data_IF_312615778025
#
_entry.id   IF_312615778025
#
_cell.length_a   1.000
_cell.length_b   1.000
_cell.length_c   1.000
_cell.angle_alpha   90.00
_cell.angle_beta   90.00
_cell.angle_gamma   90.00
#
_symmetry.space_group_name_H-M   'P 1'
#
loop_
_entity.id
_entity.type
_entity.pdbx_description
1 polymer ?
#
# COMPACT_ATOMS: atom_id res chain seq x y z
N UNK A 1 5.97 -10.99 -4.92
CA UNK A 1 5.81 -10.26 -3.43
C UNK A 1 4.98 -9.71 -3.20
N UNK A 2 4.79 -9.62 -1.79
CA UNK A 2 2.98 -8.71 -1.63
C UNK A 2 3.43 -7.51 -0.62
N UNK A 3 3.13 -6.20 -1.55
CA UNK A 3 2.86 -4.79 -0.59
C UNK A 3 1.81 -4.81 0.11
N UNK A 4 1.65 -4.38 1.46
CA UNK A 4 0.99 -4.66 2.39
C UNK A 4 0.76 -2.93 2.36
N UNK A 5 -0.70 -2.15 2.68
CA UNK A 5 -0.16 -0.97 3.04
C UNK A 5 -1.95 -0.95 3.98
N UNK A 6 -1.39 -0.66 5.34
CA UNK A 6 -1.73 -0.24 6.75
C UNK A 6 -2.28 1.49 6.65
N UNK A 7 -3.30 1.56 6.07
CA UNK A 7 -3.82 2.81 6.85
C UNK A 7 -4.32 3.13 8.44
N UNK A 8 -4.60 2.20 9.10
CA UNK A 8 -4.30 2.29 10.78
C UNK A 8 -3.93 1.00 11.22
N UNK A 9 -3.03 1.71 11.86
CA UNK A 9 -2.25 0.94 13.47
C UNK A 9 -3.31 -0.52 13.99
N UNK A 10 -4.09 -1.09 12.93
CA UNK A 10 -4.99 -2.39 12.97
C UNK A 10 -3.83 -3.38 13.16
N UNK A 11 -3.24 -4.28 13.54
CA UNK A 11 -2.42 -5.23 13.99
C UNK A 11 -3.20 -6.31 13.15
N UNK A 12 -2.20 -7.08 12.53
CA UNK A 12 -2.79 -7.71 11.20
C UNK A 12 -1.47 -8.71 10.85
N UNK A 13 -2.17 -10.05 11.34
CA UNK A 13 -1.02 -10.83 10.45
C UNK A 13 -0.40 -11.21 9.02
N UNK A 14 0.88 -9.94 9.30
CA UNK A 14 1.37 -10.00 7.56
C UNK A 14 2.57 -11.04 7.51
N UNK A 15 2.23 -11.53 6.73
CA UNK A 15 3.83 -12.46 6.49
C UNK A 15 5.03 -11.51 6.10
N UNK A 16 5.85 -12.13 7.19
CA UNK A 16 6.90 -11.63 6.88
C UNK A 16 7.90 -11.04 5.93
N UNK A 17 7.62 -11.89 4.86
CA UNK A 17 8.38 -11.58 3.41
C UNK A 17 7.49 -10.44 2.68
N UNK A 18 6.44 -9.90 3.49
CA UNK A 18 5.71 -8.59 2.66
C UNK A 18 6.86 -7.62 2.89
N UNK A 19 6.39 -6.42 2.10
CA UNK A 19 6.73 -5.58 2.18
C UNK A 19 5.53 -4.53 2.52
N UNK A 20 5.55 -3.64 3.59
CA UNK A 20 4.63 -3.12 4.67
C UNK A 20 5.17 -1.31 4.68
N UNK A 21 3.90 -1.01 4.15
CA UNK A 21 3.93 0.92 3.65
C UNK A 21 2.72 0.84 5.20
N UNK A 22 3.12 1.83 6.17
CA UNK A 22 2.31 1.83 7.39
C UNK A 22 1.77 3.48 6.60
N UNK A 23 0.58 3.54 6.26
CA UNK A 23 0.09 5.40 6.20
C UNK A 23 -1.11 5.48 7.14
N UNK A 24 -0.62 6.00 8.45
CA UNK A 24 -1.64 6.56 9.92
C UNK A 24 -2.86 7.18 9.17
N UNK A 25 -2.59 8.09 8.13
CA UNK A 25 -3.63 8.84 7.65
C UNK A 25 -3.17 8.97 5.98
N UNK A 26 -3.96 8.06 5.14
CA UNK A 26 -3.30 8.04 3.71
C UNK A 26 -3.96 9.31 3.23
N UNK A 27 -4.19 10.10 3.51
CA UNK A 27 -4.86 11.48 3.50
C UNK A 27 -3.73 12.68 2.78
N UNK A 28 -2.62 12.29 2.94
CA UNK A 28 -1.53 13.25 2.34
C UNK A 28 -0.79 12.42 0.78
N UNK A 29 -0.54 13.52 0.05
CA UNK A 29 0.23 13.04 -0.73
C UNK A 29 1.39 12.34 -0.88
N UNK A 30 1.95 12.18 -0.04
CA UNK A 30 3.68 12.20 0.58
C UNK A 30 2.74 10.67 0.40
N UNK A 31 1.92 10.19 1.13
CA UNK A 31 1.91 8.08 0.90
C UNK A 31 1.39 7.54 -0.98
N UNK A 32 0.40 8.71 -1.27
CA UNK A 32 0.99 8.57 -2.79
C UNK A 32 1.55 8.39 -3.35
N UNK A 33 2.70 9.18 -3.32
CA UNK A 33 4.22 9.33 -3.82
C UNK A 33 5.20 8.27 -3.41
N UNK A 34 5.27 8.07 -2.20
CA UNK A 34 5.90 6.75 -1.98
C UNK A 34 5.34 5.71 -2.49
N UNK A 35 4.09 5.37 -2.55
CA UNK A 35 3.49 4.15 -3.21
C UNK A 35 3.74 4.20 -4.51
N UNK A 36 4.04 5.05 -5.65
CA UNK A 36 4.18 5.46 -6.92
C UNK A 36 5.69 5.13 -7.10
N UNK A 37 6.42 5.76 -5.97
CA UNK A 37 7.70 4.94 -6.25
C UNK A 37 8.03 4.05 -6.18
N UNK A 38 7.84 3.52 -5.19
CA UNK A 38 7.50 1.64 -4.83
C UNK A 38 6.59 0.99 -6.75
N UNK A 39 5.64 1.04 -6.31
CA UNK A 39 5.53 0.81 -7.45
C UNK A 39 5.82 0.82 -8.98
N UNK A 40 6.87 1.93 -9.22
CA UNK A 40 7.88 2.29 -10.29
C UNK A 40 9.20 1.34 -10.60
N UNK A 41 9.50 1.25 -8.81
CA UNK A 41 10.95 0.74 -9.05
C UNK A 41 10.90 -0.78 -8.74
N UNK A 42 10.05 -1.28 -8.18
CA UNK A 42 9.58 -3.03 -7.72
C UNK A 42 8.13 -3.33 -8.39
N UNK A 43 7.10 -2.45 -8.46
CA UNK A 43 6.01 -2.74 -9.51
C UNK A 43 6.16 -4.14 -9.90
N UNK A 44 7.43 -4.76 -11.16
CA UNK A 44 7.39 -6.01 -11.79
C UNK A 44 7.51 -7.03 -10.90
N UNK A 45 8.01 -7.02 -9.53
CA UNK A 45 8.18 -7.96 -8.35
C UNK A 45 7.29 -8.23 -7.75
N UNK A 46 5.95 -7.24 -7.49
CA UNK A 46 5.00 -6.60 -6.66
C UNK A 46 4.11 -7.65 -7.27
N UNK A 47 3.54 -9.27 -7.22
CA UNK A 47 2.28 -9.52 -7.41
C UNK A 47 0.92 -9.00 -7.17
N UNK A 48 0.87 -8.75 -5.64
CA UNK A 48 -0.31 -8.42 -4.69
C UNK A 48 -0.27 -6.94 -4.46
N UNK A 49 -1.08 -6.15 -4.13
CA UNK A 49 -1.01 -5.11 -3.43
C UNK A 49 -2.50 -5.25 -2.49
N UNK A 50 -1.85 -5.21 -1.18
CA UNK A 50 -3.36 -5.47 -0.02
C UNK A 50 -3.34 -4.21 0.76
N UNK A 51 -4.65 -3.36 0.50
CA UNK A 51 -4.90 -2.48 1.10
C UNK A 51 -6.31 -2.60 1.98
N UNK A 52 -6.22 -3.24 3.40
CA UNK A 52 -7.15 -3.62 3.88
C UNK A 52 -7.94 -2.24 4.75
N UNK A 53 -9.30 -2.16 4.34
CA UNK A 53 -9.86 -0.67 5.29
C UNK A 53 -9.18 0.69 4.48
N UNK A 54 -8.55 0.43 3.42
CA UNK A 54 -8.05 1.80 2.98
C UNK A 54 -8.54 2.13 2.02
N UNK A 55 -10.20 2.69 1.77
CA UNK A 55 -11.12 3.39 0.95
C UNK A 55 -9.95 4.99 0.07
N UNK A 56 -9.00 5.27 0.57
CA UNK A 56 -8.53 6.57 -0.52
C UNK A 56 -8.04 5.94 -1.24
N UNK A 57 -7.03 4.67 -1.21
CA UNK A 57 -6.15 3.84 -2.10
C UNK A 57 -6.97 3.24 -2.72
N UNK A 58 -8.32 2.67 -2.75
CA UNK A 58 -9.39 2.12 -3.67
C UNK A 58 -9.32 3.03 -5.12
N UNK A 59 -10.03 3.89 -4.37
CA UNK A 59 -10.09 5.47 -5.07
C UNK A 59 -9.13 6.03 -6.31
N UNK A 60 -7.56 5.78 -5.90
CA UNK A 60 -6.15 6.19 -6.19
C UNK A 60 -6.23 5.22 -7.44
N UNK A 61 -6.01 3.96 -7.00
CA UNK A 61 -5.74 2.23 -7.55
C UNK A 61 -6.89 2.25 -8.76
N UNK A 62 -8.16 1.80 -8.44
CA UNK A 62 -9.32 1.94 -9.35
C UNK A 62 -9.60 2.86 -10.42
N UNK A 63 -9.06 4.66 -10.28
CA UNK A 63 -8.41 4.66 -11.43
C UNK A 63 -7.82 4.72 -12.52
N UNK A 64 -8.28 3.64 -13.69
CA UNK A 64 -8.01 3.10 -14.68
C UNK A 64 -9.09 3.74 -15.90
#
# INVERSE_FOLDING_TARGET
>A
MKLWVICREESRNIPEDSLVINCNICRDKNTLTSLKVVLEEYGKEIEEIVYPKCELLKKVLNKK
#
